data_IF_196734709717
#
_entry.id   IF_196734709717
#
_cell.length_a   1.000
_cell.length_b   1.000
_cell.length_c   1.000
_cell.angle_alpha   90.00
_cell.angle_beta   90.00
_cell.angle_gamma   90.00
#
_symmetry.space_group_name_H-M   'P 1'
#
loop_
_entity.id
_entity.type
_entity.pdbx_description
1 polymer ?
#
# COMPACT_ATOMS: atom_id res chain seq x y z
N UNK A 1 -2.22 -10.78 -15.19
CA UNK A 1 -1.36 -9.86 -13.92
C UNK A 1 -2.21 -9.60 -13.11
N UNK A 2 -2.39 -10.52 -11.72
CA UNK A 2 -3.41 -9.55 -10.58
C UNK A 2 -2.39 -9.39 -9.82
N UNK A 3 -2.45 -8.45 -8.84
CA UNK A 3 -2.35 -8.23 -7.83
C UNK A 3 -1.64 -9.08 -6.29
N UNK A 4 -2.17 -10.31 -6.43
CA UNK A 4 -1.76 -11.37 -5.70
C UNK A 4 -0.14 -12.01 -6.36
N UNK A 5 -0.33 -12.09 -8.00
CA UNK A 5 0.62 -12.58 -8.51
C UNK A 5 2.21 -11.35 -8.34
N UNK A 6 1.83 -10.71 -8.25
CA UNK A 6 2.60 -9.08 -8.19
C UNK A 6 2.70 -9.23 -6.07
N UNK A 7 2.24 -9.13 -5.43
CA UNK A 7 2.41 -9.09 -3.93
C UNK A 7 2.44 -7.73 -3.71
N UNK A 8 1.20 -7.37 -4.02
CA UNK A 8 0.69 -5.97 -3.70
C UNK A 8 0.05 -5.78 -2.44
N UNK A 9 -0.28 -6.55 -1.95
CA UNK A 9 -1.19 -6.62 -0.41
C UNK A 9 0.22 -6.42 0.68
N UNK A 10 -0.57 -5.34 1.35
CA UNK A 10 0.47 -5.57 3.09
C UNK A 10 0.59 -6.79 3.61
N UNK A 11 1.98 -7.16 3.78
CA UNK A 11 2.47 -8.34 4.78
C UNK A 11 2.96 -7.73 6.12
N UNK A 12 2.39 -7.25 6.87
CA UNK A 12 3.28 -6.77 8.04
C UNK A 12 4.12 -7.58 8.99
N UNK A 13 3.76 -9.15 8.77
CA UNK A 13 4.53 -10.12 9.15
C UNK A 13 5.53 -9.67 9.00
N UNK A 14 5.93 -9.73 7.86
CA UNK A 14 7.36 -9.62 6.58
C UNK A 14 8.23 -8.43 6.31
N UNK A 15 6.91 -7.55 7.65
CA UNK A 15 7.84 -6.19 7.51
C UNK A 15 8.56 -5.65 8.69
N UNK A 16 9.35 -4.66 8.78
CA UNK A 16 9.78 -3.94 10.12
C UNK A 16 9.04 -3.09 10.28
N UNK A 17 7.94 -2.64 10.16
CA UNK A 17 7.21 -1.09 10.66
C UNK A 17 7.53 -0.40 9.98
N UNK A 18 7.80 -0.30 8.54
CA UNK A 18 7.80 0.84 7.79
C UNK A 18 7.44 2.07 8.05
N UNK A 19 5.84 1.97 7.64
CA UNK A 19 4.92 2.86 7.52
C UNK A 19 4.99 3.88 8.69
N UNK A 20 5.55 3.27 9.98
CA UNK A 20 5.05 3.45 11.52
C UNK A 20 6.58 4.09 11.80
N UNK A 21 7.92 3.99 11.17
CA UNK A 21 8.94 4.40 11.20
C UNK A 21 9.54 5.56 10.15
N UNK A 22 9.39 5.12 8.72
CA UNK A 22 9.78 6.12 7.61
C UNK A 22 8.49 6.97 7.03
N UNK A 23 7.48 6.88 7.54
CA UNK A 23 6.17 8.24 6.84
C UNK A 23 6.03 9.36 7.89
N UNK A 24 5.97 10.03 7.47
CA UNK A 24 5.14 11.32 8.56
C UNK A 24 3.70 11.47 8.45
N UNK A 25 3.15 11.60 9.84
CA UNK A 25 1.98 11.59 9.84
C UNK A 25 1.86 13.46 9.98
N UNK A 26 0.92 13.84 10.52
CA UNK A 26 0.36 14.50 11.09
C UNK A 26 -0.35 14.75 12.04
N UNK A 27 -0.96 15.38 12.80
CA UNK A 27 -2.11 15.78 13.75
C UNK A 27 -3.21 15.52 12.63
N UNK A 28 -3.58 15.85 11.61
CA UNK A 28 -4.57 15.91 11.05
C UNK A 28 -5.05 14.48 10.48
N UNK A 29 -4.02 13.44 10.81
CA UNK A 29 -4.23 11.99 10.50
C UNK A 29 -4.68 11.30 11.93
N UNK A 30 -5.27 11.66 13.25
CA UNK A 30 -5.36 11.58 14.00
C UNK A 30 -4.33 11.43 15.10
N UNK A 31 -2.56 11.73 14.86
CA UNK A 31 -1.86 11.91 15.87
C UNK A 31 -1.84 13.15 16.97
N UNK A 32 -1.64 13.22 18.22
CA UNK A 32 -1.61 13.88 19.64
C UNK A 32 -0.66 14.67 18.73
N UNK A 33 0.44 14.19 18.16
CA UNK A 33 1.70 15.56 17.51
C UNK A 33 2.23 14.83 16.60
N UNK A 34 2.35 16.06 15.29
CA UNK A 34 3.23 15.12 14.10
C UNK A 34 4.14 14.42 14.52
N UNK A 35 4.36 12.91 13.56
CA UNK A 35 5.25 12.06 13.82
C UNK A 35 5.74 12.66 12.83
N UNK A 36 7.26 13.24 12.86
CA UNK A 36 8.19 13.05 11.73
C UNK A 36 8.61 12.06 10.76
N UNK A 37 8.90 12.12 9.57
CA UNK A 37 9.44 11.11 8.65
C UNK A 37 11.03 10.44 9.57
N UNK A 38 11.00 9.42 9.49
CA UNK A 38 12.19 8.81 10.04
C UNK A 38 12.18 8.34 11.61
N UNK A 39 11.71 8.87 12.03
CA UNK A 39 11.35 8.65 13.50
C UNK A 39 9.91 7.73 13.41
N UNK A 40 10.14 6.78 14.50
CA UNK A 40 9.37 5.87 15.04
C UNK A 40 8.33 6.21 15.90
N UNK A 41 6.93 5.75 15.23
CA UNK A 41 5.50 6.17 16.13
C UNK A 41 5.62 5.31 17.49
N UNK A 42 4.94 5.90 18.25
CA UNK A 42 5.31 5.59 19.83
C UNK A 42 4.37 4.43 19.81
N UNK A 43 3.51 4.07 19.06
CA UNK A 43 2.24 2.59 19.00
C UNK A 43 3.40 1.46 18.60
N UNK A 44 4.45 1.66 18.34
CA UNK A 44 5.39 0.34 17.61
C UNK A 44 6.05 -0.30 18.76
N UNK A 45 5.80 -1.37 18.51
CA UNK A 45 6.06 -2.71 19.78
C UNK A 45 7.42 -2.99 18.81
N UNK A 46 8.33 -3.60 19.81
CA UNK A 46 9.88 -4.33 19.36
C UNK A 46 9.25 -5.08 18.66
N UNK A 47 8.31 -6.21 18.14
CA UNK A 47 8.22 -6.96 17.05
C UNK A 47 7.75 -6.03 15.83
N UNK A 48 8.00 -4.78 15.69
CA UNK A 48 7.51 -4.48 14.74
C UNK A 48 5.64 -3.91 14.11
N UNK A 49 4.72 -4.46 15.37
CA UNK A 49 3.57 -4.55 15.07
C UNK A 49 3.19 -3.10 16.42
N UNK A 50 2.01 -2.70 15.19
CA UNK A 50 1.32 -1.86 16.03
C UNK A 50 0.65 -2.22 17.12
N UNK A 51 0.75 -1.27 18.36
CA UNK A 51 0.19 -1.64 19.57
C UNK A 51 -1.59 -1.33 19.24
N UNK A 52 -1.99 -0.65 18.43
CA UNK A 52 -3.43 0.08 18.55
C UNK A 52 -3.99 -0.59 17.25
N UNK A 53 -3.42 -1.65 16.82
CA UNK A 53 -4.03 -1.47 15.34
C UNK A 53 -5.43 -2.13 15.39
N UNK A 54 -5.47 -2.82 16.02
CA UNK A 54 -7.03 -3.76 16.11
C UNK A 54 -8.01 -2.40 16.68
N UNK A 55 -7.60 -0.82 16.91
CA UNK A 55 -8.66 0.08 17.77
C UNK A 55 -8.39 1.38 17.18
N UNK A 56 -7.53 1.30 15.37
CA UNK A 56 -7.36 2.59 14.88
C UNK A 56 -8.15 3.17 14.96
N UNK A 57 -9.70 2.97 14.33
CA UNK A 57 -10.48 3.43 14.12
C UNK A 57 -11.51 4.10 15.42
N UNK A 58 -11.26 3.46 16.89
CA UNK A 58 -11.64 3.89 17.83
C UNK A 58 -11.08 5.47 18.27
N UNK A 59 -9.91 5.28 17.60
CA UNK A 59 -8.74 6.18 18.56
C UNK A 59 -8.77 7.30 17.56
N UNK A 60 -9.29 7.28 16.51
CA UNK A 60 -8.98 8.28 15.60
C UNK A 60 -8.19 8.32 14.74
N UNK A 61 -7.66 7.36 14.13
CA UNK A 61 -5.97 7.22 13.88
C UNK A 61 -7.10 7.11 12.05
N UNK A 62 -6.85 8.14 11.64
CA UNK A 62 -7.15 8.42 10.22
C UNK A 62 -5.95 7.93 9.24
N UNK A 63 -5.17 8.78 9.08
CA UNK A 63 -3.99 8.20 8.46
C UNK A 63 -3.57 7.04 8.23
N UNK A 64 -3.51 6.42 9.53
CA UNK A 64 -3.33 4.69 9.64
C UNK A 64 -3.94 4.13 8.71
N UNK A 65 -5.45 4.62 8.92
CA UNK A 65 -6.94 3.22 8.69
C UNK A 65 -6.90 4.21 7.32
N UNK A 66 -6.68 5.16 6.38
CA UNK A 66 -6.35 5.13 5.48
C UNK A 66 -5.03 4.67 4.54
N UNK A 67 -4.02 4.70 5.35
CA UNK A 67 -2.40 4.03 4.78
C UNK A 67 -2.59 2.30 4.15
N UNK A 68 -1.97 2.09 2.78
CA UNK A 68 -1.79 0.99 2.51
C UNK A 68 -0.68 0.85 1.68
N UNK A 69 0.40 0.21 2.36
CA UNK A 69 1.64 0.16 1.79
C UNK A 69 1.68 -0.69 0.08
N UNK A 70 0.62 -1.31 0.15
CA UNK A 70 0.58 -2.19 -1.13
C UNK A 70 1.43 -2.93 -1.26
N UNK A 71 2.01 -3.57 -0.14
CA UNK A 71 3.41 -4.74 -0.22
C UNK A 71 4.88 -3.99 -0.22
N UNK A 72 4.86 -2.42 -0.43
CA UNK A 72 5.88 -1.93 0.17
C UNK A 72 6.71 -2.45 0.44
N UNK A 73 6.16 -2.58 1.84
CA UNK A 73 7.00 -3.07 2.88
C UNK A 73 7.64 -4.04 3.02
N UNK A 74 7.35 -5.31 2.98
CA UNK A 74 7.96 -6.69 2.88
C UNK A 74 8.71 -6.84 1.70
N UNK A 75 8.53 -5.79 0.34
CA UNK A 75 9.23 -5.67 -0.77
C UNK A 75 10.76 -5.07 -0.61
N UNK A 76 10.72 -3.97 0.42
CA UNK A 76 11.60 -3.03 1.04
C UNK A 76 12.75 -3.98 1.79
N UNK A 77 12.26 -5.22 2.55
CA UNK A 77 12.84 -5.85 3.45
C UNK A 77 13.31 -6.86 2.62
N UNK A 78 12.99 -7.17 1.82
CA UNK A 78 13.67 -8.12 0.73
C UNK A 78 14.94 -7.87 0.44
N UNK A 79 15.19 -6.30 -0.24
CA UNK A 79 16.03 -5.78 -0.61
C UNK A 79 17.27 -5.77 0.07
N UNK A 80 17.55 -6.50 1.53
CA UNK A 80 18.35 -7.01 2.74
C UNK A 80 19.41 -5.72 2.74
N UNK A 81 18.84 -4.80 2.86
CA UNK A 81 19.86 -3.18 2.74
C UNK A 81 19.83 -2.69 4.52
N UNK A 82 21.28 -2.96 5.22
CA UNK A 82 21.55 -3.25 6.61
C UNK A 82 20.98 -1.61 7.58
N UNK A 83 21.34 -0.35 6.82
CA UNK A 83 20.88 0.79 7.33
C UNK A 83 19.44 1.22 7.29
N UNK A 84 19.14 1.43 8.62
CA UNK A 84 17.56 2.15 8.45
C UNK A 84 17.23 3.32 7.42
N UNK A 85 18.30 4.40 7.87
CA UNK A 85 18.01 5.42 6.45
C UNK A 85 18.10 5.01 4.91
N UNK A 86 19.16 4.00 4.57
CA UNK A 86 18.81 3.07 3.04
C UNK A 86 17.66 2.93 3.47
N UNK A 87 17.31 1.92 4.02
CA UNK A 87 15.57 1.36 4.02
C UNK A 87 14.58 2.10 4.06
N UNK A 88 14.97 3.21 4.59
CA UNK A 88 13.60 3.75 4.17
C UNK A 88 13.46 4.69 3.05
N UNK A 89 14.61 5.10 2.54
CA UNK A 89 14.69 5.36 1.02
C UNK A 89 14.36 4.44 -0.29
N UNK A 90 14.56 3.13 -0.17
CA UNK A 90 14.27 2.05 -0.75
C UNK A 90 12.49 1.98 -0.68
N UNK A 91 12.03 1.84 1.02
CA UNK A 91 10.51 1.88 1.13
C UNK A 91 10.18 3.00 0.26
N UNK A 92 10.48 4.47 0.48
CA UNK A 92 9.86 5.51 -0.15
C UNK A 92 10.21 5.32 -1.91
N UNK A 93 10.80 5.10 -2.47
CA UNK A 93 10.78 4.55 -3.96
C UNK A 93 9.92 3.55 -3.94
N UNK A 94 9.86 2.29 -3.19
CA UNK A 94 8.70 1.17 -3.99
C UNK A 94 7.18 1.53 -3.76
N UNK A 95 7.28 2.42 -2.82
CA UNK A 95 5.62 3.03 -2.51
C UNK A 95 4.76 3.26 -3.53
N UNK A 96 5.22 4.50 -4.53
CA UNK A 96 4.75 4.81 -5.37
C UNK A 96 4.68 4.10 -6.90
N UNK A 97 6.06 3.24 -6.75
CA UNK A 97 6.15 1.96 -8.12
C UNK A 97 5.00 1.01 -7.71
N UNK A 98 4.76 0.33 -6.02
CA UNK A 98 3.37 -0.21 -5.99
C UNK A 98 2.57 -0.13 -6.49
N UNK A 99 1.70 1.49 -6.15
CA UNK A 99 0.91 2.09 -6.41
C UNK A 99 0.79 2.02 -7.89
N UNK A 100 1.52 2.17 -8.79
CA UNK A 100 1.53 2.62 -10.30
C UNK A 100 1.00 0.76 -10.85
N UNK A 101 1.71 -0.21 -10.12
CA UNK A 101 1.84 -1.52 -10.64
C UNK A 101 0.13 -1.66 -9.89
N UNK A 102 -0.05 -1.79 -8.99
CA UNK A 102 -1.54 -1.82 -8.59
C UNK A 102 -3.22 -0.67 -9.91
N UNK A 103 -2.55 0.12 -10.08
CA UNK A 103 -2.91 0.86 -11.24
C UNK A 103 -3.36 0.35 -12.35
N UNK A 104 -1.71 -0.40 -12.43
CA UNK A 104 -1.56 -1.11 -14.37
C UNK A 104 -2.72 -2.10 -14.01
N UNK A 105 -2.65 -2.85 -12.78
CA UNK A 105 -3.41 -4.40 -12.82
C UNK A 105 -5.12 -4.22 -12.93
N UNK A 106 -5.79 -2.72 -12.29
CA UNK A 106 -7.07 -2.48 -12.70
C UNK A 106 -7.36 -1.54 -13.68
N UNK A 107 -6.17 -1.37 -14.57
CA UNK A 107 -6.32 -0.51 -15.69
C UNK A 107 -6.75 -2.09 -16.90
N UNK A 108 -5.50 -2.90 -16.65
CA UNK A 108 -5.50 -4.25 -17.23
C UNK A 108 -7.35 -5.18 -17.27
N UNK A 109 -7.78 -5.10 -15.61
CA UNK A 109 -9.00 -5.59 -15.60
C UNK A 109 -10.40 -4.36 -16.22
N UNK A 110 -9.75 -3.23 -16.95
CA UNK A 110 -10.72 -2.63 -17.16
C UNK A 110 -11.12 -2.37 -18.49
N UNK A 111 -9.69 -3.04 -19.50
CA UNK A 111 -9.63 -3.18 -20.95
C UNK A 111 -9.88 -4.24 -20.93
N UNK A 112 -10.10 -5.56 -20.85
CA UNK A 112 -10.67 -6.78 -20.93
C UNK A 112 -12.24 -6.44 -20.58
N UNK A 113 -12.81 -5.69 -19.76
CA UNK A 113 -14.12 -5.53 -19.70
C UNK A 113 -14.97 -4.85 -20.70
N UNK A 114 -13.65 -3.58 -20.99
CA UNK A 114 -14.37 -2.72 -22.21
C UNK A 114 -14.04 -3.33 -23.61
N UNK A 115 -13.45 -4.76 -23.44
CA UNK A 115 -12.88 -5.10 -24.87
C UNK A 115 -14.23 -6.34 -25.29
N UNK A 116 -14.44 -6.98 -23.60
CA UNK A 116 -15.80 -7.66 -23.84
C UNK A 116 -17.07 -7.04 -24.43
N UNK A 117 -16.96 -5.48 -23.54
CA UNK A 117 -18.45 -4.76 -23.83
C UNK A 117 -18.04 -4.99 -25.38
N UNK A 118 -17.22 -3.92 -26.16
CA UNK A 118 -16.92 -4.04 -27.36
C UNK A 118 -17.43 -5.43 -28.77
N UNK A 119 -17.32 -6.34 -27.97
CA UNK A 119 -17.52 -7.32 -28.94
C UNK A 119 -18.94 -7.93 -28.74
N UNK A 120 -19.61 -7.73 -28.05
CA UNK A 120 -20.50 -7.87 -27.48
C UNK A 120 -21.52 -7.02 -28.63
N UNK A 121 -21.47 -5.68 -28.62
CA UNK A 121 -21.91 -4.67 -29.17
C UNK A 121 -21.85 -4.79 -30.87
N UNK A 122 -21.04 -5.37 -31.38
CA UNK A 122 -20.45 -5.63 -32.49
C UNK A 122 -21.39 -6.83 -33.20
N UNK A 123 -21.53 -8.16 -32.27
CA UNK A 123 -21.97 -9.17 -32.33
C UNK A 123 -23.96 -8.98 -32.39
N UNK A 124 -24.29 -7.93 -31.86
CA UNK A 124 -25.33 -7.42 -31.67
C UNK A 124 -25.94 -6.41 -33.07
N UNK A 125 -25.28 -5.37 -33.96
CA UNK A 125 -25.01 -5.31 -34.52
C UNK A 125 -25.33 -6.08 -35.99
N UNK A 126 -24.35 -7.07 -35.85
CA UNK A 126 -24.31 -7.87 -36.64
C UNK A 126 -25.61 -9.06 -37.12
N UNK A 127 -26.24 -8.90 -35.74
CA UNK A 127 -27.61 -9.62 -36.08
C UNK A 127 -28.92 -8.85 -36.37
N UNK A 128 -28.55 -7.43 -36.13
CA UNK A 128 -29.54 -6.53 -36.93
C UNK A 128 -29.37 -6.01 -38.01
N UNK A 129 -28.60 -6.75 -38.96
CA UNK A 129 -28.56 -6.73 -40.24
C UNK A 129 -29.00 -8.09 -40.91
#
# INVERSE_FOLDING_TARGET
MTPEQLSLYADCASCVGLCCRALYFSRLDGFPQDKPAGVACRNLCEDYRCRIHATLKQKGMKGCLGYDCIGAGQAAVKKGVSHDADLFAVYLKLFPLHQMLWYLCEAVQMEETISFHKQLHEHLQTDRK
#
